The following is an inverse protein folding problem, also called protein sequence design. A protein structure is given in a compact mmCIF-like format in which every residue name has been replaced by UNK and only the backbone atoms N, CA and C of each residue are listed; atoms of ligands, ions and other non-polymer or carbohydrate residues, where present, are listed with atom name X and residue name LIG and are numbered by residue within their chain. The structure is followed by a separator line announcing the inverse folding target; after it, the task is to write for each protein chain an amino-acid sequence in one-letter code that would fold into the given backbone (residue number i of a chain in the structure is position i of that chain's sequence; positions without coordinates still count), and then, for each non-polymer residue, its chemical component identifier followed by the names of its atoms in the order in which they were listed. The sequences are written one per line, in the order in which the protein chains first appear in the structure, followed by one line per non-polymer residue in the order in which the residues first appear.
data_IF_192715000442
#
_entry.id   IF_192715000442
#
_cell.length_a   1.000
_cell.length_b   1.000
_cell.length_c   1.000
_cell.angle_alpha   90.00
_cell.angle_beta   90.00
_cell.angle_gamma   90.00
#
_symmetry.space_group_name_H-M   'P 1'
#
loop_
_entity.id
_entity.type
_entity.pdbx_description
1 polymer ?
#
# COMPACT_ATOMS: atom_id res chain seq x y z
N UNK A 1 47.13 -3.78 15.63
CA UNK A 1 46.57 -4.94 15.71
C UNK A 1 45.10 -5.02 14.72
N UNK A 2 44.84 -5.83 12.96
CA UNK A 2 43.55 -5.34 12.75
C UNK A 2 42.75 -7.02 13.38
N UNK A 3 41.83 -6.75 14.43
CA UNK A 3 40.81 -7.61 14.22
C UNK A 3 39.41 -7.54 13.69
N UNK A 4 39.47 -9.03 13.24
CA UNK A 4 38.76 -9.32 12.06
C UNK A 4 37.02 -9.77 12.20
N UNK A 5 36.79 -8.39 10.96
CA UNK A 5 35.34 -8.46 11.03
C UNK A 5 34.51 -10.28 10.41
N UNK A 6 33.42 -10.00 11.26
CA UNK A 6 32.55 -11.22 10.82
C UNK A 6 32.50 -11.67 9.73
N UNK A 7 32.68 -12.76 8.77
CA UNK A 7 33.03 -13.27 7.38
C UNK A 7 31.75 -12.55 6.42
N UNK A 8 32.33 -11.21 5.74
CA UNK A 8 31.89 -11.17 4.39
C UNK A 8 31.80 -12.61 3.82
N UNK A 9 30.38 -12.91 3.27
CA UNK A 9 29.77 -13.66 2.11
C UNK A 9 31.21 -14.30 0.83
N UNK A 10 32.05 -15.77 1.58
CA UNK A 10 32.93 -16.16 0.47
C UNK A 10 31.78 -17.44 0.24
N UNK A 11 31.85 -16.93 -1.52
CA UNK A 11 31.38 -18.25 -1.70
C UNK A 11 32.32 -19.30 -1.84
N UNK A 12 32.05 -20.45 -1.60
CA UNK A 12 33.31 -21.72 -2.07
C UNK A 12 33.44 -21.79 -3.75
N UNK A 13 34.57 -21.61 -3.75
CA UNK A 13 34.96 -21.72 -5.06
C UNK A 13 34.28 -23.53 -5.38
N UNK A 14 33.43 -23.81 -6.79
CA UNK A 14 32.82 -24.47 -7.14
C UNK A 14 34.28 -25.32 -7.90
N UNK A 15 34.49 -26.43 -7.63
CA UNK A 15 35.10 -27.33 -8.77
C UNK A 15 34.15 -27.61 -10.01
N UNK A 16 34.41 -27.54 -11.08
CA UNK A 16 33.72 -27.72 -11.92
C UNK A 16 33.29 -28.99 -11.99
N UNK A 17 31.93 -28.87 -12.13
CA UNK A 17 30.86 -30.29 -12.31
C UNK A 17 30.96 -30.35 -13.65
N UNK A 18 30.95 -31.39 -14.16
CA UNK A 18 30.88 -31.79 -15.58
C UNK A 18 29.68 -32.42 -15.49
N UNK A 19 29.17 -32.28 -16.79
CA UNK A 19 27.18 -32.02 -16.96
C UNK A 19 26.58 -33.59 -16.48
N UNK A 20 26.53 -34.67 -15.40
CA UNK A 20 25.59 -35.28 -15.61
C UNK A 20 24.38 -35.04 -15.93
N UNK A 21 23.34 -35.25 -17.20
CA UNK A 21 22.00 -35.67 -17.44
C UNK A 21 21.39 -36.58 -16.13
N UNK A 22 20.47 -35.98 -15.32
CA UNK A 22 19.19 -36.52 -14.51
C UNK A 22 18.30 -36.09 -14.39
N UNK A 23 17.00 -36.40 -15.35
CA UNK A 23 15.72 -36.37 -15.19
C UNK A 23 14.92 -36.22 -14.07
N UNK A 24 14.22 -35.22 -13.44
CA UNK A 24 13.44 -34.98 -12.47
C UNK A 24 12.45 -36.11 -12.51
N UNK A 25 11.85 -37.26 -11.04
CA UNK A 25 10.48 -37.12 -11.62
C UNK A 25 9.51 -36.61 -10.80
N UNK A 26 8.38 -35.99 -11.52
CA UNK A 26 7.34 -35.22 -10.94
C UNK A 26 6.83 -36.09 -9.80
N UNK A 27 6.76 -35.27 -8.49
CA UNK A 27 5.81 -35.70 -7.40
C UNK A 27 4.53 -35.03 -6.77
N UNK A 28 3.18 -35.53 -7.04
CA UNK A 28 2.16 -34.83 -6.88
C UNK A 28 2.25 -34.54 -4.64
N UNK A 29 2.08 -33.41 -4.56
CA UNK A 29 1.95 -33.44 -3.15
C UNK A 29 0.95 -33.43 -2.33
N UNK A 30 0.00 -34.51 -1.91
CA UNK A 30 -1.04 -34.50 -1.58
C UNK A 30 -1.39 -34.33 -0.23
N UNK A 31 -2.15 -33.02 0.87
CA UNK A 31 -2.16 -32.44 1.76
C UNK A 31 -2.38 -33.25 2.96
N UNK A 32 -1.92 -33.61 4.17
CA UNK A 32 -2.65 -34.31 5.10
C UNK A 32 -3.39 -33.45 5.89
N UNK A 33 -4.72 -33.87 5.98
CA UNK A 33 -5.74 -33.37 6.78
C UNK A 33 -5.56 -33.97 8.19
N UNK A 34 -5.14 -32.44 9.48
CA UNK A 34 -5.62 -33.00 10.67
C UNK A 34 -6.65 -32.35 11.34
N UNK A 35 -7.85 -32.88 11.83
CA UNK A 35 -8.73 -32.45 12.37
C UNK A 35 -8.63 -31.85 14.42
N UNK A 36 -9.24 -31.19 14.42
CA UNK A 36 -9.98 -31.34 16.01
C UNK A 36 -9.60 -30.05 17.29
N UNK A 37 -10.33 -29.71 17.79
CA UNK A 37 -11.68 -29.79 17.94
C UNK A 37 -12.28 -28.62 18.46
N UNK A 38 -13.57 -28.13 17.46
CA UNK A 38 -14.32 -26.85 17.91
C UNK A 38 -14.90 -26.57 19.38
N UNK A 39 -14.54 -25.21 19.30
CA UNK A 39 -15.62 -24.80 20.41
C UNK A 39 -15.94 -23.32 20.29
N UNK A 40 -17.17 -22.92 20.22
CA UNK A 40 -17.76 -21.96 19.34
C UNK A 40 -17.35 -20.87 20.94
N UNK A 41 -16.77 -19.82 21.05
CA UNK A 41 -16.98 -18.85 21.68
C UNK A 41 -17.49 -17.58 20.89
N UNK A 42 -18.96 -17.12 21.83
CA UNK A 42 -20.31 -16.17 21.24
C UNK A 42 -19.25 -15.09 21.61
N UNK A 43 -19.17 -14.28 20.78
CA UNK A 43 -18.76 -12.68 21.41
C UNK A 43 -20.25 -12.15 20.93
N UNK A 44 -20.87 -11.73 21.73
CA UNK A 44 -21.96 -10.62 21.45
C UNK A 44 -21.03 -9.41 21.47
N UNK A 45 -21.48 -9.02 20.48
CA UNK A 45 -21.44 -7.27 19.61
C UNK A 45 -22.77 -6.55 20.50
N UNK A 46 -22.89 -5.67 21.25
CA UNK A 46 -23.91 -5.11 21.62
C UNK A 46 -23.65 -3.69 20.72
N UNK A 47 -24.48 -3.77 19.87
CA UNK A 47 -24.69 -2.27 19.10
C UNK A 47 -25.82 -1.30 19.82
N UNK A 48 -24.68 -0.08 19.93
CA UNK A 48 -25.84 0.94 20.61
C UNK A 48 -25.41 2.26 19.61
N UNK A 49 -27.01 1.87 18.25
CA UNK A 49 -26.98 3.05 17.72
C UNK A 49 -27.83 4.06 18.71
N UNK A 50 -27.62 5.29 18.25
CA UNK A 50 -28.96 6.01 18.35
C UNK A 50 -28.24 7.76 18.14
N UNK A 51 -29.49 7.88 16.63
CA UNK A 51 -29.38 9.01 15.92
C UNK A 51 -30.68 9.39 16.88
N UNK A 52 -30.51 10.83 17.18
CA UNK A 52 -31.62 11.72 17.34
C UNK A 52 -31.18 12.83 16.65
N UNK A 53 -32.41 12.88 15.86
CA UNK A 53 -32.33 14.43 14.95
C UNK A 53 -33.17 15.42 16.32
N UNK A 54 -32.71 16.91 16.03
CA UNK A 54 -32.82 17.81 16.57
C UNK A 54 -32.99 19.05 15.71
N UNK A 55 -34.07 19.27 15.25
CA UNK A 55 -34.97 20.28 14.36
C UNK A 55 -34.02 21.91 15.23
N UNK A 56 -33.46 22.53 14.24
CA UNK A 56 -33.53 24.13 14.32
C UNK A 56 -34.44 24.85 14.79
N UNK A 57 -34.32 25.72 15.44
CA UNK A 57 -35.16 26.58 16.38
C UNK A 57 -34.57 28.11 16.31
N UNK A 58 -34.74 29.09 14.96
CA UNK A 58 -34.30 30.54 14.96
C UNK A 58 -35.13 31.43 16.23
N UNK A 59 -33.92 32.10 16.83
CA UNK A 59 -34.34 33.40 17.78
C UNK A 59 -33.11 33.53 18.03
N UNK A 60 -32.31 34.90 18.24
CA UNK A 60 -32.51 36.41 17.47
C UNK A 60 -31.97 37.60 18.48
N UNK A 61 -31.21 38.08 18.31
CA UNK A 61 -31.10 39.40 18.34
C UNK A 61 -29.28 39.59 19.15
N UNK A 62 -28.14 40.05 18.87
CA UNK A 62 -27.53 40.94 18.85
C UNK A 62 -27.74 42.12 17.89
N UNK A 63 -28.08 43.62 18.40
CA UNK A 63 -27.25 44.88 17.61
C UNK A 63 -26.01 45.43 18.13
N UNK A 64 -25.34 46.15 17.69
CA UNK A 64 -25.15 46.95 17.16
C UNK A 64 -24.06 47.43 16.76
N UNK A 65 -23.56 48.23 15.45
CA UNK A 65 -23.95 49.94 15.00
C UNK A 65 -23.44 50.11 13.80
N UNK A 66 -23.83 51.25 13.05
CA UNK A 66 -23.94 52.18 12.11
C UNK A 66 -22.32 52.26 11.80
N UNK A 67 -23.01 52.10 9.75
CA UNK A 67 -22.22 53.16 8.93
C UNK A 67 -23.20 53.45 8.00
N UNK A 68 -23.49 55.05 7.85
CA UNK A 68 -24.50 55.50 6.49
C UNK A 68 -24.04 55.07 4.97
N UNK A 69 -24.50 55.13 3.90
CA UNK A 69 -24.93 55.62 3.01
C UNK A 69 -25.56 55.52 2.04
N UNK A 70 -26.93 56.20 1.57
CA UNK A 70 -27.09 56.93 0.47
C UNK A 70 -27.96 55.92 -0.41
N UNK A 71 -29.99 55.88 -0.93
CA UNK A 71 -30.03 56.70 -2.16
C UNK A 71 -30.13 55.55 -2.85
N UNK A 72 -31.72 55.14 -3.63
CA UNK A 72 -32.71 55.26 -4.37
C UNK A 72 -33.70 54.85 -3.86
N UNK A 73 -35.36 55.53 -4.24
CA UNK A 73 -36.44 54.88 -4.54
C UNK A 73 -36.65 54.89 -6.14
N UNK A 74 -36.88 53.77 -6.67
CA UNK A 74 -38.28 54.28 -7.50
C UNK A 74 -39.04 53.13 -7.70
N UNK A 75 -40.01 53.01 -7.24
CA UNK A 75 -41.49 52.88 -8.06
C UNK A 75 -41.95 51.33 -8.88
N UNK A 76 -42.85 51.11 -8.07
CA UNK A 76 -43.42 49.51 -8.52
C UNK A 76 -44.51 49.55 -9.85
N UNK A 77 -44.32 48.73 -9.90
CA UNK A 77 -44.96 48.13 -10.99
C UNK A 77 -45.18 46.70 -11.47
N UNK A 78 -45.66 45.53 -11.24
CA UNK A 78 -46.33 44.35 -12.01
C UNK A 78 -47.81 44.95 -12.71
N UNK A 79 -47.93 44.99 -14.00
CA UNK A 79 -48.45 43.59 -14.49
C UNK A 79 -47.39 43.62 -16.27
N UNK A 80 -48.18 42.59 -16.94
CA UNK A 80 -48.89 41.82 -17.15
C UNK A 80 -48.31 39.99 -17.95
N UNK A 81 -48.72 38.80 -17.20
CA UNK A 81 -48.69 37.91 -18.72
C UNK A 81 -48.82 37.65 -19.52
N UNK A 82 -47.50 37.66 -19.80
CA UNK A 82 -46.88 37.12 -21.58
C UNK A 82 -46.77 35.88 -21.85
N UNK A 83 -47.55 34.78 -22.01
CA UNK A 83 -47.20 33.38 -22.56
C UNK A 83 -46.65 33.44 -23.45
N UNK A 84 -45.38 33.44 -23.52
CA UNK A 84 -44.15 32.89 -25.17
C UNK A 84 -44.34 31.48 -25.02
N UNK A 85 -44.54 31.00 -25.70
CA UNK A 85 -44.72 29.62 -26.41
C UNK A 85 -42.90 28.74 -26.63
N UNK A 86 -43.03 27.90 -25.81
CA UNK A 86 -41.41 26.80 -26.12
C UNK A 86 -40.25 27.13 -26.61
N UNK A 87 -39.44 27.49 -25.65
CA UNK A 87 -38.36 26.55 -26.25
C UNK A 87 -38.02 25.49 -24.54
N UNK A 88 -38.12 24.55 -25.03
CA UNK A 88 -37.48 23.25 -24.06
C UNK A 88 -36.11 23.88 -23.73
N UNK A 89 -35.66 24.27 -22.63
CA UNK A 89 -33.99 23.99 -22.32
C UNK A 89 -33.43 23.06 -22.92
N UNK A 90 -32.53 23.33 -23.97
CA UNK A 90 -31.55 22.59 -24.45
C UNK A 90 -30.91 21.68 -23.57
N UNK A 91 -31.07 20.62 -23.38
CA UNK A 91 -30.34 19.61 -22.70
C UNK A 91 -28.85 19.70 -23.23
N UNK A 92 -28.24 20.17 -22.63
CA UNK A 92 -27.13 20.12 -23.19
C UNK A 92 -26.82 19.33 -21.91
N UNK A 93 -26.36 18.22 -23.29
CA UNK A 93 -25.75 17.29 -22.20
C UNK A 93 -24.32 17.59 -21.86
N UNK A 94 -24.00 17.53 -20.71
CA UNK A 94 -22.91 18.59 -20.01
C UNK A 94 -22.03 17.14 -20.11
N UNK A 95 -20.89 17.26 -20.71
CA UNK A 95 -19.46 16.50 -20.82
C UNK A 95 -19.25 16.73 -19.78
N UNK A 96 -18.89 15.39 -18.79
CA UNK A 96 -17.77 16.11 -17.63
C UNK A 96 -16.74 15.66 -18.01
N UNK A 97 -16.04 17.40 -17.57
CA UNK A 97 -14.36 17.68 -17.87
C UNK A 97 -14.25 17.71 -16.51
N UNK A 98 -14.43 17.23 -15.22
CA UNK A 98 -13.51 17.36 -14.21
C UNK A 98 -13.15 16.16 -13.78
N UNK A 99 -11.99 16.17 -12.51
CA UNK A 99 -11.30 14.77 -13.07
C UNK A 99 -12.19 14.45 -11.64
N UNK A 100 -12.22 12.52 -12.04
CA UNK A 100 -12.53 11.79 -10.86
C UNK A 100 -12.10 12.85 -9.14
N UNK A 101 -13.21 12.44 -8.35
CA UNK A 101 -12.98 12.66 -7.05
C UNK A 101 -12.80 10.88 -6.13
N UNK A 102 -12.08 10.87 -5.71
CA UNK A 102 -11.81 9.11 -5.37
C UNK A 102 -11.36 9.34 -3.67
N UNK A 103 -12.52 8.84 -2.71
CA UNK A 103 -11.96 8.47 -1.75
C UNK A 103 -11.24 7.05 -1.13
N UNK A 104 -10.16 6.55 -0.41
CA UNK A 104 -9.63 5.51 -0.35
C UNK A 104 -10.46 4.47 1.11
N UNK A 105 -11.64 3.80 0.85
CA UNK A 105 -11.99 2.93 1.24
C UNK A 105 -11.46 2.14 2.67
N UNK A 106 -10.64 0.98 2.04
CA UNK A 106 -9.68 0.09 2.32
C UNK A 106 -8.43 0.13 1.62
N UNK A 107 -7.37 -0.34 2.56
CA UNK A 107 -6.09 -0.93 1.65
C UNK A 107 -5.71 -2.21 2.67
N UNK A 108 -5.20 -3.24 1.60
CA UNK A 108 -4.54 -4.42 2.21
C UNK A 108 -3.57 -4.89 1.25
N UNK A 109 -2.45 -5.54 2.19
CA UNK A 109 -1.49 -6.11 1.12
C UNK A 109 -2.16 -7.83 0.68
N UNK A 110 -1.79 -8.18 -0.55
CA UNK A 110 -2.09 -9.42 -0.32
C UNK A 110 -1.33 -10.19 -1.33
N UNK A 111 -1.55 -11.61 -2.16
CA UNK A 111 -0.84 -12.23 -2.79
C UNK A 111 -0.23 -11.83 -4.10
N UNK A 112 -1.55 -11.13 -4.87
CA UNK A 112 -1.04 -9.86 -5.86
C UNK A 112 -0.50 -8.54 -5.69
N UNK A 113 -0.45 -8.15 -4.67
CA UNK A 113 0.13 -6.73 -4.33
C UNK A 113 -0.69 -6.08 -3.37
N UNK A 114 -0.55 -4.64 -3.27
CA UNK A 114 -1.21 -3.91 -3.24
C UNK A 114 -2.28 -3.55 -3.34
N UNK A 115 -3.43 -3.92 -2.79
CA UNK A 115 -4.93 -3.55 -3.08
C UNK A 115 -5.96 -2.67 -2.03
N UNK A 116 -6.24 -1.55 -3.61
CA UNK A 116 -7.12 -0.36 -2.87
C UNK A 116 -8.00 -0.60 -3.36
N UNK A 117 -9.70 -0.69 -1.64
CA UNK A 117 -10.84 -0.25 -2.41
C UNK A 117 -11.40 1.01 -2.23
N UNK A 118 -11.75 1.77 -3.33
CA UNK A 118 -12.00 2.82 -3.48
C UNK A 118 -13.55 3.78 -3.95
N UNK A 119 -14.04 4.00 -3.46
CA UNK A 119 -15.35 4.65 -3.65
C UNK A 119 -14.63 5.97 -5.01
N UNK A 120 -15.37 6.04 -5.99
CA UNK A 120 -15.00 7.12 -6.63
C UNK A 120 -16.77 7.74 -7.19
N UNK A 121 -16.28 9.14 -7.64
CA UNK A 121 -17.25 9.58 -8.09
C UNK A 121 -16.64 10.80 -9.05
N UNK A 122 -17.35 11.03 -10.40
CA UNK A 122 -17.49 11.78 -11.55
C UNK A 122 -16.78 13.05 -11.53
N UNK A 123 -17.21 13.76 -10.48
CA UNK A 123 -16.56 15.25 -9.92
C UNK A 123 -17.31 16.11 -10.61
N UNK A 124 -18.62 15.35 -11.15
CA UNK A 124 -19.16 16.64 -11.93
C UNK A 124 -20.87 16.02 -11.41
N UNK A 125 -21.89 16.57 -11.94
CA UNK A 125 -22.77 16.15 -11.71
C UNK A 125 -24.16 15.39 -12.47
N UNK A 126 -23.06 15.28 -13.63
CA UNK A 126 -23.70 13.94 -14.44
C UNK A 126 -22.72 12.78 -14.68
N UNK A 127 -22.94 11.80 -14.72
CA UNK A 127 -22.10 10.33 -14.93
C UNK A 127 -21.10 10.55 -16.44
N UNK A 128 -19.98 9.73 -15.87
CA UNK A 128 -18.80 9.30 -16.53
C UNK A 128 -18.50 8.39 -16.95
N UNK A 129 -18.18 7.88 -17.97
CA UNK A 129 -17.63 6.33 -18.28
C UNK A 129 -15.54 6.78 -18.19
N UNK A 130 -15.09 5.67 -17.63
CA UNK A 130 -13.78 5.39 -17.67
C UNK A 130 -13.42 4.12 -18.94
N UNK A 131 -12.94 4.37 -19.98
CA UNK A 131 -13.08 3.26 -20.87
C UNK A 131 -11.37 2.97 -21.67
N UNK A 132 -10.39 4.18 -21.39
CA UNK A 132 -9.08 4.38 -21.77
C UNK A 132 -8.71 3.21 -21.12
N UNK A 133 -7.24 2.43 -22.27
CA UNK A 133 -6.24 1.27 -22.08
C UNK A 133 -5.37 1.79 -21.22
N UNK A 134 -5.25 3.27 -20.71
CA UNK A 134 -4.04 4.06 -20.80
C UNK A 134 -4.15 4.74 -19.39
N UNK A 135 -5.64 4.72 -18.20
CA UNK A 135 -5.71 5.15 -17.34
C UNK A 135 -4.44 5.17 -15.93
N UNK A 136 -3.69 6.15 -16.15
CA UNK A 136 -2.79 6.19 -15.35
C UNK A 136 -3.27 6.59 -13.66
N UNK A 137 -3.36 5.65 -12.95
CA UNK A 137 -3.20 6.42 -10.89
C UNK A 137 -2.02 5.93 -10.34
N UNK A 138 -2.09 7.00 -9.88
CA UNK A 138 -1.22 7.72 -9.13
C UNK A 138 -1.56 7.47 -7.40
N UNK A 139 -1.30 7.09 -6.36
CA UNK A 139 -1.36 7.16 -4.72
C UNK A 139 -0.40 8.03 -4.14
N UNK A 140 -0.61 8.84 -3.28
CA UNK A 140 0.33 9.41 -2.84
C UNK A 140 -0.65 9.98 -1.05
N UNK A 141 0.52 9.50 -0.40
CA UNK A 141 0.34 10.46 1.23
C UNK A 141 1.11 11.33 1.81
N UNK A 142 0.41 12.76 1.66
CA UNK A 142 1.21 13.77 1.41
C UNK A 142 1.84 14.34 0.38
N UNK A 143 3.35 14.22 0.66
CA UNK A 143 4.26 14.72 -0.22
C UNK A 143 4.79 13.29 -0.98
N UNK A 144 4.54 11.74 -0.04
CA UNK A 144 5.17 10.61 0.02
C UNK A 144 4.51 9.87 -1.15
N UNK A 145 5.50 8.99 -2.45
CA UNK A 145 4.81 8.01 -2.94
C UNK A 145 4.47 6.84 -2.51
N UNK A 146 3.15 6.43 -2.52
CA UNK A 146 2.12 5.28 -2.43
C UNK A 146 2.44 4.15 -3.59
N UNK A 147 2.18 4.87 -4.58
CA UNK A 147 1.78 3.66 -5.72
C UNK A 147 1.30 4.30 -6.90
N UNK A 148 2.30 3.93 -7.97
CA UNK A 148 1.76 4.47 -9.33
C UNK A 148 1.50 3.34 -10.35
N UNK A 149 0.58 3.24 -11.01
CA UNK A 149 0.23 2.21 -12.35
C UNK A 149 -0.59 2.72 -13.27
N UNK A 150 -0.60 2.06 -13.95
CA UNK A 150 -1.02 2.11 -15.46
C UNK A 150 -1.97 0.55 -15.57
N UNK A 151 -3.48 1.71 -15.84
CA UNK A 151 -4.81 0.67 -15.76
C UNK A 151 -5.30 0.61 -17.17
N UNK A 152 -6.13 -0.84 -17.41
CA UNK A 152 -6.42 -0.60 -19.32
C UNK A 152 -8.22 -1.03 -18.46
N UNK A 153 -8.88 0.18 -18.45
CA UNK A 153 -10.42 0.17 -18.68
C UNK A 153 -11.38 -0.40 -19.70
N UNK A 154 -9.97 -0.19 -20.82
CA UNK A 154 -10.70 -0.68 -22.66
C UNK A 154 -11.98 -2.05 -22.60
N UNK A 155 -11.63 -2.87 -21.89
CA UNK A 155 -12.36 -4.41 -22.07
C UNK A 155 -13.25 -4.24 -20.41
N UNK A 156 -13.12 -3.85 -19.33
CA UNK A 156 -13.98 -3.59 -18.64
C UNK A 156 -13.66 -1.92 -18.34
N UNK A 157 -14.54 -0.96 -19.04
CA UNK A 157 -14.90 -0.09 -18.72
C UNK A 157 -16.05 0.17 -17.45
N UNK A 158 -15.73 1.86 -16.55
CA UNK A 158 -15.80 1.87 -15.33
C UNK A 158 -16.79 3.18 -15.60
N UNK A 159 -18.20 2.64 -15.17
CA UNK A 159 -19.02 4.02 -15.10
C UNK A 159 -18.63 4.45 -13.41
N UNK A 160 -18.65 5.63 -13.50
CA UNK A 160 -18.14 6.74 -12.63
C UNK A 160 -19.23 7.73 -12.43
N UNK A 161 -20.77 7.46 -11.10
CA UNK A 161 -21.70 8.14 -11.13
C UNK A 161 -21.30 9.65 -10.58
N UNK A 162 -22.45 10.66 -10.50
CA UNK A 162 -22.82 12.08 -10.46
C UNK A 162 -22.37 11.94 -8.54
N UNK A 163 -23.10 10.73 -7.96
CA UNK A 163 -23.30 10.35 -6.75
C UNK A 163 -22.29 10.26 -5.59
N UNK A 164 -21.34 9.67 -6.38
CA UNK A 164 -20.03 8.88 -5.78
C UNK A 164 -20.28 7.76 -4.97
N UNK A 165 -21.32 6.69 -5.88
CA UNK A 165 -21.38 5.05 -5.76
C UNK A 165 -20.47 4.13 -6.31
N UNK A 166 -19.86 4.29 -7.02
CA UNK A 166 -19.04 3.63 -8.03
C UNK A 166 -17.86 2.95 -7.63
N UNK A 167 -17.85 1.61 -7.18
CA UNK A 167 -16.58 0.86 -6.49
C UNK A 167 -15.70 0.14 -7.07
N UNK A 168 -14.37 0.58 -7.04
CA UNK A 168 -13.64 0.03 -7.69
C UNK A 168 -12.31 -0.42 -6.78
N UNK A 169 -12.24 -1.60 -7.35
CA UNK A 169 -10.71 -2.49 -6.26
C UNK A 169 -9.57 -2.38 -7.58
N UNK A 170 -8.47 -1.37 -7.01
CA UNK A 170 -7.57 -1.34 -7.91
C UNK A 170 -6.25 -2.18 -7.20
N UNK A 171 -5.54 -3.34 -7.80
CA UNK A 171 -4.83 -3.97 -7.58
C UNK A 171 -3.54 -3.41 -8.26
N UNK A 172 -2.04 -2.79 -7.30
CA UNK A 172 -0.58 -2.26 -7.45
C UNK A 172 0.02 -4.10 -7.01
N UNK A 173 0.56 -4.15 -8.22
CA UNK A 173 1.71 -5.55 -8.10
C UNK A 173 2.74 -5.33 -7.87
N UNK A 174 3.68 -6.38 -7.26
CA UNK A 174 4.99 -6.16 -6.87
C UNK A 174 5.62 -5.06 -7.85
N UNK A 175 6.76 -3.75 -7.69
CA UNK A 175 7.31 -3.39 -8.52
C UNK A 175 6.12 -1.85 -9.04
N UNK A 176 4.98 -1.75 -8.49
CA UNK A 176 4.18 -0.49 -8.81
C UNK A 176 3.64 0.10 -7.20
N UNK A 177 4.00 -0.30 -6.62
CA UNK A 177 4.01 0.40 -5.01
C UNK A 177 5.47 0.18 -4.37
N UNK A 178 5.30 1.37 -3.61
CA UNK A 178 6.54 1.64 -2.60
C UNK A 178 5.90 1.34 -1.06
N UNK A 179 4.99 1.56 -0.63
CA UNK A 179 4.43 2.03 0.81
C UNK A 179 2.95 0.63 0.92
N UNK A 180 3.31 -0.11 2.33
CA UNK A 180 2.30 -0.74 2.81
C UNK A 180 0.97 -0.09 3.41
N UNK A 181 -0.23 -1.20 4.08
CA UNK A 181 -1.16 -0.41 4.72
C UNK A 181 -0.96 0.46 6.08
N UNK A 182 0.00 -0.19 6.52
CA UNK A 182 0.17 0.49 7.77
C UNK A 182 1.14 1.65 8.16
N UNK A 183 1.81 2.20 6.63
CA UNK A 183 2.13 3.64 6.54
C UNK A 183 1.18 3.98 6.41
N UNK A 184 0.08 3.93 5.66
CA UNK A 184 -1.11 5.18 4.88
C UNK A 184 -1.61 5.94 6.35
N UNK A 185 -1.65 7.07 5.84
CA UNK A 185 -2.56 7.85 6.52
C UNK A 185 -4.20 8.60 6.56
N UNK A 186 -4.90 9.25 6.94
CA UNK A 186 -5.76 9.44 6.39
C UNK A 186 -5.79 10.85 5.15
N UNK A 187 -4.53 11.13 5.02
CA UNK A 187 -4.22 12.20 3.94
C UNK A 187 -4.07 11.08 2.48
N UNK A 188 -3.99 10.11 2.12
CA UNK A 188 -3.94 9.69 1.29
C UNK A 188 -4.96 10.00 -0.10
N UNK A 189 -4.11 10.23 -0.85
CA UNK A 189 -5.39 10.78 -2.28
C UNK A 189 -4.74 9.71 -3.20
N UNK A 190 -6.04 9.43 -4.51
CA UNK A 190 -6.05 8.83 -5.49
C UNK A 190 -6.44 9.58 -6.63
N UNK A 191 -5.14 9.51 -7.54
CA UNK A 191 -5.89 10.37 -8.03
C UNK A 191 -5.62 9.90 -9.58
N UNK A 192 -6.61 9.93 -10.58
CA UNK A 192 -7.09 9.09 -12.06
C UNK A 192 -6.71 10.14 -12.91
N UNK A 193 -5.48 10.02 -13.82
CA UNK A 193 -4.97 10.86 -14.94
C UNK A 193 -5.68 9.86 -16.35
N UNK A 194 -7.33 9.83 -16.59
CA UNK A 194 -8.08 9.02 -17.64
C UNK A 194 -7.65 9.54 -19.07
N UNK A 195 -6.73 10.95 -18.96
CA UNK A 195 -6.87 11.61 -20.42
C UNK A 195 -8.54 12.01 -20.55
N UNK A 196 -9.27 12.34 -21.76
CA UNK A 196 -10.42 12.74 -21.91
C UNK A 196 -11.45 11.65 -21.84
N UNK A 197 -12.05 11.54 -20.70
CA UNK A 197 -13.22 10.60 -20.53
C UNK A 197 -14.46 11.17 -21.45
N UNK A 198 -14.41 9.61 -22.33
CA UNK A 198 -15.42 10.01 -23.37
C UNK A 198 -16.74 9.45 -23.01
N UNK A 199 -17.84 10.21 -23.05
CA UNK A 199 -19.29 9.89 -22.84
C UNK A 199 -20.11 9.07 -23.88
N UNK A 200 -19.19 7.87 -24.58
CA UNK A 200 -19.66 7.32 -25.57
C UNK A 200 -20.53 5.60 -24.89
N UNK A 201 -21.60 5.48 -25.72
CA UNK A 201 -22.64 4.60 -25.23
C UNK A 201 -21.69 3.18 -25.48
N UNK A 202 -21.27 3.05 -24.26
CA UNK A 202 -20.00 1.70 -24.07
C UNK A 202 -21.14 1.23 -23.02
N UNK A 203 -20.94 -0.08 -22.78
CA UNK A 203 -20.93 -0.69 -21.53
C UNK A 203 -20.25 -0.59 -20.70
N UNK A 204 -20.82 0.14 -19.26
CA UNK A 204 -19.82 0.31 -17.91
C UNK A 204 -20.71 -0.16 -17.08
N UNK A 205 -19.64 -0.48 -15.88
CA UNK A 205 -20.25 -0.96 -14.50
C UNK A 205 -19.85 -0.44 -13.39
N UNK A 206 -20.49 0.01 -12.26
CA UNK A 206 -19.90 0.85 -11.48
C UNK A 206 -19.19 0.16 -10.60
N UNK A 207 -19.16 -1.06 -10.33
CA UNK A 207 -18.05 -2.40 -9.70
C UNK A 207 -17.17 -2.74 -10.76
N UNK A 208 -15.80 -2.21 -9.95
CA UNK A 208 -15.04 -2.82 -11.54
C UNK A 208 -13.96 -3.29 -10.82
N UNK A 209 -13.30 -4.39 -11.10
CA UNK A 209 -11.95 -4.96 -10.66
C UNK A 209 -10.68 -4.87 -11.39
N UNK A 210 -9.63 -4.13 -10.95
CA UNK A 210 -8.23 -4.14 -12.26
C UNK A 210 -6.77 -4.23 -11.43
N UNK A 211 -6.24 -4.98 -12.07
CA UNK A 211 -4.95 -4.75 -11.96
C UNK A 211 -3.73 -3.56 -12.91
N UNK A 212 -3.24 -3.06 -11.61
CA UNK A 212 -2.53 -2.01 -13.36
C UNK A 212 -1.24 -3.07 -14.00
N UNK A 213 -1.52 -2.80 -15.19
CA UNK A 213 -0.62 -3.68 -16.26
C UNK A 213 1.20 -3.07 -16.44
N UNK A 214 0.62 -1.94 -16.00
CA UNK A 214 2.53 -1.59 -16.63
C UNK A 214 2.73 -0.28 -14.75
N UNK A 215 4.22 -0.69 -13.92
CA UNK A 215 4.58 0.24 -13.46
C UNK A 215 4.62 1.76 -13.93
N UNK A 216 4.31 2.67 -13.35
CA UNK A 216 4.68 4.03 -13.33
C UNK A 216 5.98 4.59 -12.84
N UNK A 217 6.12 5.53 -13.31
CA UNK A 217 7.13 6.18 -12.33
C UNK A 217 6.35 6.81 -10.86
N UNK A 218 7.37 7.23 -9.74
CA UNK A 218 6.84 7.92 -9.21
C UNK A 218 6.02 9.43 -9.27
N UNK A 219 5.38 10.07 -8.84
CA UNK A 219 4.88 11.53 -9.31
C UNK A 219 5.77 12.69 -8.71
N UNK A 220 6.66 11.93 -7.58
CA UNK A 220 7.74 13.33 -7.24
C UNK A 220 9.43 12.41 -7.26
N UNK A 221 9.93 12.95 -7.61
CA UNK A 221 11.22 12.47 -7.72
C UNK A 221 11.70 11.61 -8.97
N UNK A 222 12.80 10.47 -8.45
CA UNK A 222 13.36 9.63 -9.04
C UNK A 222 12.38 7.98 -8.65
N UNK A 223 12.62 6.83 -8.80
CA UNK A 223 12.53 5.70 -8.45
C UNK A 223 13.06 5.53 -7.23
N UNK A 224 14.74 6.02 -6.95
CA UNK A 224 15.83 5.35 -6.04
C UNK A 224 15.35 6.56 -4.83
N UNK A 225 14.97 7.28 -5.23
CA UNK A 225 14.64 8.60 -3.98
C UNK A 225 13.11 8.50 -3.38
N UNK A 226 12.39 7.72 -3.77
CA UNK A 226 11.31 7.05 -3.54
C UNK A 226 11.06 5.96 -2.94
N UNK A 227 12.22 5.16 -3.40
CA UNK A 227 12.29 3.70 -2.51
C UNK A 227 13.17 3.98 -1.17
N UNK A 228 13.91 5.04 -1.28
CA UNK A 228 15.06 5.45 0.03
C UNK A 228 13.84 6.28 1.02
N UNK A 229 13.06 6.78 0.62
CA UNK A 229 11.45 7.26 1.61
C UNK A 229 11.05 5.89 2.22
N UNK A 230 10.46 5.37 1.12
CA UNK A 230 9.54 4.27 1.71
C UNK A 230 10.76 3.36 2.61
N UNK A 231 11.78 3.11 2.24
CA UNK A 231 12.65 2.46 3.24
C UNK A 231 12.80 2.81 4.45
N UNK A 232 12.83 4.23 5.11
CA UNK A 232 12.63 4.70 5.52
C UNK A 232 11.32 4.51 6.85
N UNK A 233 10.48 4.95 5.82
CA UNK A 233 9.17 5.35 6.44
C UNK A 233 8.36 3.77 7.04
N UNK A 234 8.65 2.70 6.06
CA UNK A 234 7.90 1.46 6.54
C UNK A 234 9.21 0.81 7.47
N UNK A 235 10.30 1.24 7.87
CA UNK A 235 11.29 0.73 8.99
C UNK A 235 10.43 1.64 10.47
N UNK A 236 10.16 2.71 10.27
CA UNK A 236 9.37 3.73 11.39
C UNK A 236 7.90 2.99 11.52
N UNK A 237 7.47 2.66 10.60
CA UNK A 237 6.24 2.71 10.84
C UNK A 237 6.04 0.82 11.42
N UNK A 238 7.17 0.04 11.13
CA UNK A 238 7.43 -1.47 11.71
C UNK A 238 8.27 -0.99 13.02
N UNK A 239 8.95 -0.34 13.70
CA UNK A 239 9.69 0.27 14.59
C UNK A 239 9.13 -0.21 16.01
N UNK A 240 7.66 -0.06 15.82
CA UNK A 240 6.82 0.05 17.33
C UNK A 240 6.56 -1.29 17.44
N UNK A 241 6.44 -2.27 16.40
CA UNK A 241 5.68 -3.96 16.58
C UNK A 241 7.03 -4.28 16.61
N UNK A 242 8.32 -3.93 16.17
CA UNK A 242 9.86 -4.66 16.57
C UNK A 242 10.09 -4.33 18.01
N UNK A 243 9.94 -3.61 18.50
CA UNK A 243 10.23 -2.73 19.41
C UNK A 243 9.27 -3.34 20.87
N UNK A 244 8.10 -3.44 20.71
CA UNK A 244 7.21 -4.35 21.82
C UNK A 244 7.27 -5.87 21.81
N UNK A 245 7.31 -6.45 20.14
CA UNK A 245 6.80 -7.51 19.86
C UNK A 245 8.18 -8.31 19.56
N UNK A 246 9.26 -8.29 18.98
CA UNK A 246 10.47 -8.90 18.77
C UNK A 246 11.96 -8.64 19.76
N UNK A 247 11.86 -7.37 19.88
CA UNK A 247 13.01 -6.98 21.51
C UNK A 247 13.43 -7.97 22.29
N UNK A 248 14.34 -8.39 22.29
CA UNK A 248 15.13 -9.48 23.73
C UNK A 248 14.41 -11.18 22.98
N UNK A 249 14.34 -11.31 21.56
CA UNK A 249 13.72 -12.43 21.15
C UNK A 249 14.13 -12.76 20.33
N UNK A 250 14.99 -14.47 19.83
CA UNK A 250 15.05 -14.64 18.37
C UNK A 250 14.46 -15.02 17.31
N UNK A 251 14.47 -14.09 16.35
CA UNK A 251 13.59 -14.45 15.10
C UNK A 251 14.43 -14.99 13.97
N UNK A 252 14.09 -15.16 12.83
CA UNK A 252 14.79 -15.43 12.02
C UNK A 252 14.66 -14.12 10.84
N UNK A 253 16.10 -14.11 10.79
CA UNK A 253 16.13 -12.56 9.22
C UNK A 253 16.84 -13.40 8.02
N UNK A 254 15.90 -13.00 7.02
CA UNK A 254 15.75 -13.85 5.70
C UNK A 254 16.26 -12.19 5.16
N UNK A 255 17.05 -11.02 5.43
CA UNK A 255 17.48 -10.33 4.14
C UNK A 255 18.20 -9.57 5.24
N UNK A 256 19.29 -9.12 4.73
CA UNK A 256 20.32 -7.95 5.06
C UNK A 256 20.58 -7.30 3.70
N UNK A 257 20.38 -6.71 3.33
CA UNK A 257 21.21 -5.59 2.12
C UNK A 257 21.30 -3.74 2.67
N UNK A 258 21.88 -3.37 1.60
CA UNK A 258 22.27 -2.03 1.81
C UNK A 258 23.16 -1.30 0.30
N UNK A 259 22.28 0.15 -0.26
CA UNK A 259 22.92 0.31 -1.30
C UNK A 259 24.14 -0.02 -1.62
N UNK A 260 24.33 -0.47 -2.79
CA UNK A 260 25.97 -0.55 -3.02
C UNK A 260 26.30 -1.52 -2.76
N UNK A 261 25.65 -2.64 -1.89
CA UNK A 261 25.94 -3.94 -1.77
C UNK A 261 26.22 -4.88 -3.20
N UNK A 262 27.22 -5.11 -3.22
CA UNK A 262 27.20 -5.94 -4.65
C UNK A 262 27.34 -7.54 -3.85
N UNK A 263 26.28 -8.24 -4.36
CA UNK A 263 25.85 -9.69 -3.76
C UNK A 263 24.61 -9.93 -5.13
N UNK A 264 24.98 -11.31 -5.02
CA UNK A 264 23.49 -11.94 -6.01
C UNK A 264 23.19 -11.78 -7.53
N UNK A 265 24.62 -11.22 -8.17
CA UNK A 265 25.14 -10.94 -9.43
C UNK A 265 24.81 -9.47 -9.60
N UNK A 266 24.21 -8.64 -8.81
CA UNK A 266 24.20 -7.05 -9.44
C UNK A 266 24.39 -6.39 -7.62
N UNK A 267 24.62 -5.33 -8.46
CA UNK A 267 24.21 -4.50 -7.20
C UNK A 267 23.47 -3.36 -6.53
N UNK A 268 23.12 -3.68 -5.34
CA UNK A 268 21.68 -3.49 -4.73
C UNK A 268 21.34 -1.74 -4.60
N UNK A 269 20.39 -1.45 -5.25
CA UNK A 269 19.81 -0.36 -5.33
C UNK A 269 18.98 -0.20 -4.23
N UNK A 270 17.96 1.20 -3.74
CA UNK A 270 17.05 1.18 -2.59
C UNK A 270 16.12 0.53 -3.23
N UNK A 271 15.88 0.47 -4.66
CA UNK A 271 14.32 0.12 -5.27
C UNK A 271 14.79 -1.87 -4.89
N UNK A 272 15.81 -1.69 -5.17
CA UNK A 272 15.93 -3.24 -5.08
C UNK A 272 16.18 -3.68 -3.95
N UNK A 273 16.25 -3.18 -2.84
CA UNK A 273 15.85 -3.34 -1.44
C UNK A 273 14.62 -3.55 -1.13
N UNK A 274 13.82 -2.45 -1.46
CA UNK A 274 12.51 -2.35 -1.65
C UNK A 274 11.54 -3.08 -2.14
N UNK A 275 11.79 -3.59 -3.70
CA UNK A 275 11.47 -4.59 -3.82
C UNK A 275 11.54 -5.96 -3.41
N UNK A 276 12.92 -6.67 -2.95
CA UNK A 276 12.78 -7.85 -2.42
C UNK A 276 12.16 -7.70 -0.91
N UNK A 277 12.17 -6.49 -0.09
CA UNK A 277 11.01 -6.40 1.31
C UNK A 277 10.33 -6.91 0.93
N UNK A 278 9.34 -5.74 0.12
CA UNK A 278 7.94 -5.96 -0.58
C UNK A 278 7.31 -7.74 -0.73
N UNK A 279 8.34 -8.15 -1.77
CA UNK A 279 7.93 -9.36 -1.69
C UNK A 279 8.05 -10.51 -0.54
N UNK A 280 9.11 -10.05 0.58
CA UNK A 280 9.16 -10.89 1.29
C UNK A 280 8.10 -10.88 2.47
N UNK A 281 7.29 -9.44 2.57
CA UNK A 281 6.16 -8.91 3.44
C UNK A 281 4.57 -9.97 2.89
N UNK A 282 4.75 -9.79 1.29
CA UNK A 282 3.57 -10.74 1.07
C UNK A 282 4.11 -11.61 0.83
N UNK A 283 5.02 -12.27 0.63
CA UNK A 283 5.02 -14.39 1.42
C UNK A 283 5.25 -14.57 2.76
N UNK A 284 5.37 -13.40 3.58
CA UNK A 284 5.87 -13.89 4.87
C UNK A 284 5.09 -12.44 5.94
N UNK A 285 3.44 -12.60 5.70
CA UNK A 285 3.12 -11.29 6.47
C UNK A 285 3.58 -10.57 7.71
N UNK A 286 4.31 -11.54 8.45
CA UNK A 286 4.62 -11.29 10.23
C UNK A 286 6.12 -10.21 9.52
N UNK A 287 6.68 -10.54 8.36
CA UNK A 287 8.05 -9.63 8.14
C UNK A 287 8.05 -8.31 8.70
N UNK A 288 8.78 -7.93 9.06
CA UNK A 288 8.91 -5.97 9.16
C UNK A 288 10.24 -5.73 9.08
N UNK A 289 10.51 -4.75 8.57
CA UNK A 289 11.70 -4.16 8.21
C UNK A 289 12.31 -3.38 9.52
N UNK A 290 13.81 -3.38 9.44
CA UNK A 290 14.36 -3.29 10.39
C UNK A 290 15.82 -2.23 9.94
N UNK A 291 15.88 -0.91 10.21
CA UNK A 291 17.10 -0.30 10.47
C UNK A 291 17.83 -1.03 11.41
N UNK A 292 19.45 -1.29 10.70
CA UNK A 292 20.28 -2.14 11.84
C UNK A 292 20.76 -0.63 12.86
N UNK A 293 21.28 0.47 12.77
CA UNK A 293 21.57 0.93 13.57
C UNK A 293 20.50 1.62 14.34
N UNK A 294 19.59 1.36 14.35
CA UNK A 294 18.36 1.53 15.50
C UNK A 294 18.74 0.51 17.00
N UNK A 295 19.75 -0.39 16.41
CA UNK A 295 19.32 -1.52 17.97
C UNK A 295 21.31 -2.14 17.59
N UNK A 296 21.60 -2.57 19.05
CA UNK A 296 22.42 -2.72 19.47
C UNK A 296 23.77 -4.09 19.28
N UNK A 297 22.21 -5.13 18.59
CA UNK A 297 22.90 -6.82 18.51
C UNK A 297 23.22 -6.73 16.51
N UNK A 298 23.19 -5.63 16.23
CA UNK A 298 23.90 -5.23 14.92
C UNK A 298 25.14 -4.70 14.92
N UNK A 299 26.11 -5.45 14.23
CA UNK A 299 27.79 -5.02 14.15
C UNK A 299 27.56 -3.73 12.90
N UNK A 300 26.77 -3.69 12.10
CA UNK A 300 27.00 -2.44 10.92
C UNK A 300 25.50 -1.74 11.23
N UNK A 301 25.69 -0.39 11.58
CA UNK A 301 24.41 0.65 11.78
C UNK A 301 23.44 0.89 10.13
N UNK A 302 24.51 0.24 8.84
CA UNK A 302 23.57 1.04 7.97
C UNK A 302 23.15 -0.36 7.30
N UNK A 303 22.34 -1.01 7.12
CA UNK A 303 21.42 -2.13 6.72
C UNK A 303 20.24 -2.26 7.33
N UNK A 304 19.52 -2.32 5.77
CA UNK A 304 18.33 -2.80 5.69
C UNK A 304 17.96 -4.21 6.06
N UNK A 305 17.27 -4.32 7.37
CA UNK A 305 17.16 -6.35 8.15
C UNK A 305 15.88 -6.11 7.61
N UNK A 306 15.24 -7.42 6.65
CA UNK A 306 13.94 -7.97 6.85
C UNK A 306 14.16 -9.47 7.67
N UNK A 307 13.08 -8.95 8.70
CA UNK A 307 13.21 -10.42 9.65
C UNK A 307 11.52 -10.62 10.16
N UNK A 308 11.82 -11.92 10.05
CA UNK A 308 9.98 -12.32 10.31
C UNK A 308 9.63 -12.65 11.68
N UNK A 309 8.28 -11.52 12.00
CA UNK A 309 7.96 -11.10 13.38
C UNK A 309 7.33 -12.44 14.51
N UNK A 310 7.73 -13.92 13.76
CA UNK A 310 7.47 -15.13 14.77
C UNK A 310 8.87 -15.22 15.65
N UNK A 311 8.62 -15.10 17.24
CA UNK A 311 9.59 -15.11 18.12
C UNK A 311 9.87 -16.76 18.48
N UNK A 312 11.01 -16.43 18.91
CA UNK A 312 11.75 -17.82 19.70
C UNK A 312 12.12 -17.59 20.64
N UNK A 313 12.46 -19.10 21.44
CA UNK A 313 13.14 -18.89 23.16
C UNK A 313 14.87 -18.82 22.35
N UNK A 314 15.11 -19.77 21.34
CA UNK A 314 16.70 -19.97 21.06
C UNK A 314 17.06 -19.65 19.75
N UNK A 315 17.68 -19.40 19.58
CA UNK A 315 18.52 -19.27 18.05
C UNK A 315 18.36 -20.52 16.74
N UNK A 316 18.48 -21.70 17.36
CA UNK A 316 18.11 -23.04 17.22
C UNK A 316 16.62 -23.27 16.58
N UNK A 317 15.96 -23.03 17.50
CA UNK A 317 14.24 -22.77 17.19
C UNK A 317 14.21 -22.11 16.38
N UNK A 318 14.79 -20.36 15.84
CA UNK A 318 14.53 -19.69 14.98
C UNK A 318 14.78 -19.94 13.86
N UNK A 319 16.11 -20.83 13.67
CA UNK A 319 16.43 -21.45 12.96
C UNK A 319 15.72 -23.02 11.95
N UNK A 320 15.07 -23.48 12.66
CA UNK A 320 14.15 -24.34 12.55
C UNK A 320 13.09 -23.61 11.46
N UNK A 321 12.92 -22.93 12.16
CA UNK A 321 12.16 -21.93 11.22
C UNK A 321 12.45 -21.63 9.39
N UNK A 322 13.91 -21.04 9.55
CA UNK A 322 14.34 -21.18 8.43
C UNK A 322 14.68 -22.01 7.14
N UNK A 323 14.90 -23.64 8.14
CA UNK A 323 14.69 -24.78 7.21
C UNK A 323 13.39 -25.69 6.83
N UNK A 324 12.59 -24.88 7.82
CA UNK A 324 10.88 -25.16 7.37
C UNK A 324 10.38 -24.34 6.52
N UNK A 325 10.89 -23.59 6.10
CA UNK A 325 10.53 -22.91 4.76
C UNK A 325 11.73 -22.87 3.11
N UNK A 326 12.65 -23.94 3.58
CA UNK A 326 13.64 -23.85 2.88
C UNK A 326 14.32 -22.90 2.07
N UNK A 327 14.59 -21.94 3.26
CA UNK A 327 15.81 -20.86 3.09
C UNK A 327 17.13 -21.52 3.93
N UNK A 328 18.05 -21.86 3.13
CA UNK A 328 19.24 -21.77 3.76
C UNK A 328 20.16 -21.00 4.12
N UNK A 329 21.61 -21.85 4.31
CA UNK A 329 22.04 -20.28 5.74
C UNK A 329 22.13 -18.98 5.09
N UNK A 330 22.50 -19.01 3.73
CA UNK A 330 22.69 -17.16 2.80
C UNK A 330 21.67 -16.69 2.82
N UNK A 331 20.33 -17.36 2.82
CA UNK A 331 18.91 -16.26 3.18
C UNK A 331 18.15 -16.58 4.04
N UNK A 332 18.82 -17.19 5.55
CA UNK A 332 18.00 -16.80 6.45
C UNK A 332 19.14 -17.46 7.72
N UNK A 333 18.93 -16.96 9.14
CA UNK A 333 19.46 -17.09 9.76
C UNK A 333 18.98 -16.43 11.54
N UNK A 334 19.04 -17.06 12.43
CA UNK A 334 18.05 -16.83 13.72
C UNK A 334 19.12 -15.47 14.23
N UNK A 335 18.25 -14.32 14.57
CA UNK A 335 18.90 -12.85 15.04
C UNK A 335 18.32 -12.59 16.70
N UNK A 336 18.84 -11.99 17.21
CA UNK A 336 18.77 -11.73 18.55
C UNK A 336 18.31 -10.27 18.27
N UNK A 337 17.02 -9.39 18.67
CA UNK A 337 17.07 -7.86 18.70
C UNK A 337 17.31 -7.31 19.42
N UNK A 338 17.72 -6.71 19.86
CA UNK A 338 18.03 -6.09 21.34
C UNK A 338 18.98 -4.40 21.05
N UNK A 339 17.99 -3.30 21.81
CA UNK A 339 19.05 -2.42 22.13
C UNK A 339 19.62 -2.24 23.69
N UNK A 340 20.00 -3.27 24.03
CA UNK A 340 21.05 -3.27 25.54
C UNK A 340 22.36 -4.59 25.00
N UNK A 341 21.54 -5.59 24.35
CA UNK A 341 22.32 -6.71 24.38
C UNK A 341 23.61 -6.45 23.43
N UNK A 342 24.83 -7.22 23.74
CA UNK A 342 26.23 -6.90 22.81
C UNK A 342 25.79 -7.67 21.19
N UNK A 343 26.92 -7.39 20.55
CA UNK A 343 26.63 -8.16 19.27
C UNK A 343 27.07 -9.45 19.12
N UNK A 344 27.86 -9.63 20.19
CA UNK A 344 28.53 -11.38 20.62
C UNK A 344 27.02 -12.20 21.12
N UNK A 345 27.41 -13.36 20.59
CA UNK A 345 25.95 -14.22 20.86
C UNK A 345 24.53 -13.50 20.45
N UNK A 346 24.59 -12.81 19.49
CA UNK A 346 23.18 -12.46 18.83
C UNK A 346 22.81 -13.03 17.63
N UNK A 347 23.61 -13.82 17.44
CA UNK A 347 23.96 -14.27 15.85
C UNK A 347 23.83 -15.94 15.78
N UNK A 348 22.98 -16.83 15.40
CA UNK A 348 23.06 -18.46 15.08
C UNK A 348 23.17 -18.39 13.91
N UNK A 349 23.98 -19.07 13.47
CA UNK A 349 23.74 -19.51 11.80
C UNK A 349 23.50 -21.02 11.89
N UNK A 350 22.61 -21.16 10.69
CA UNK A 350 22.13 -22.73 9.88
C UNK A 350 23.45 -23.53 10.52
N UNK A 351 22.98 -24.99 10.52
CA UNK A 351 23.79 -25.69 10.46
C UNK A 351 24.05 -26.46 8.80
#
# INVERSE_FOLDING_TARGET
MPDNPEPLFPLPDRPAATPTDTSYPSLSATAPSTGGPDTPRKYLFAAAGLVVVAVLVAAGVYGTTRSSDDVQMDTAARPAANAAIGEAPNDVVGTCTSAPVVSLDDARLSASGLVLDVTAASGCAVDSVVSSSSVRINVVDGPTDVAAGVFDFSSDPALLTGDGNSRLTLTFPLGTFWMVPTTLSSSTSVEFDAGSNDSSNVSASEVVSLSASTVAPPTSGDAEMAAAEALRAISDSDRAVVASSLADRWIPQISSKKPGLVAEGKTWTNADILLEHLQMRIRYPSARLIWSGSWSTFSSPDWWVTAVGDTYPTGESANTWCVANNLDRDHCYAKLVSSVRPVDGSTVLQK
#
